data_IF_849170375911
#
_entry.id   IF_849170375911
#
_cell.length_a   1.000
_cell.length_b   1.000
_cell.length_c   1.000
_cell.angle_alpha   90.00
_cell.angle_beta   90.00
_cell.angle_gamma   90.00
#
_symmetry.space_group_name_H-M   'P 1'
#
loop_
_entity.id
_entity.type
_entity.pdbx_description
1 polymer ?
#
# COMPACT_ATOMS: atom_id res chain seq x y z
N UNK A 1 -35.24 -2.56 6.90
CA UNK A 1 -34.39 -2.14 5.35
C UNK A 1 -33.34 -1.55 5.55
N UNK A 2 -31.88 -1.99 5.45
CA UNK A 2 -30.95 -1.40 5.21
C UNK A 2 -31.07 -1.07 3.83
N UNK A 3 -31.23 0.48 3.69
CA UNK A 3 -30.92 1.01 1.69
C UNK A 3 -29.47 0.06 1.55
N UNK A 4 -30.20 -0.45 0.58
CA UNK A 4 -28.93 -1.00 -0.23
C UNK A 4 -28.40 0.66 -1.03
N UNK A 5 -27.27 1.06 -0.30
CA UNK A 5 -26.34 2.03 -0.98
C UNK A 5 -26.39 1.45 -2.00
N UNK A 6 -26.48 1.54 -3.59
CA UNK A 6 -25.62 1.10 -4.63
C UNK A 6 -24.43 2.33 -4.55
N UNK A 7 -23.44 1.34 -4.38
CA UNK A 7 -22.01 1.95 -4.30
C UNK A 7 -21.85 1.62 -5.86
N UNK A 8 -21.40 2.63 -6.49
CA UNK A 8 -20.64 3.03 -8.09
C UNK A 8 -19.50 1.70 -7.85
N UNK A 9 -19.09 0.85 -8.53
CA UNK A 9 -17.89 0.18 -8.56
C UNK A 9 -16.29 1.19 -8.83
N UNK A 10 -16.74 2.31 -9.46
CA UNK A 10 -16.19 3.48 -9.41
C UNK A 10 -15.77 4.00 -8.30
N UNK A 11 -16.43 4.10 -7.52
CA UNK A 11 -15.91 4.62 -6.04
C UNK A 11 -15.31 3.84 -4.94
N UNK A 12 -15.41 2.45 -5.19
CA UNK A 12 -15.08 1.67 -4.75
C UNK A 12 -13.62 1.11 -4.86
N UNK A 13 -13.05 1.54 -6.38
CA UNK A 13 -11.85 0.90 -7.25
C UNK A 13 -10.93 3.38 -6.38
N UNK A 14 -11.82 3.74 -6.77
CA UNK A 14 -10.53 4.97 -6.22
C UNK A 14 -10.68 4.98 -4.81
N UNK A 15 -11.07 4.48 -4.00
CA UNK A 15 -11.00 4.28 -2.01
C UNK A 15 -9.96 3.29 -2.48
N UNK A 16 -10.23 2.37 -3.10
CA UNK A 16 -8.88 1.19 -2.68
C UNK A 16 -8.17 1.88 -3.75
N UNK A 17 -7.97 2.68 -4.55
CA UNK A 17 -6.43 3.61 -5.04
C UNK A 17 -6.25 4.33 -4.34
N UNK A 18 -6.54 4.91 -3.31
CA UNK A 18 -5.97 5.84 -2.35
C UNK A 18 -5.54 5.13 -1.27
N UNK A 19 -5.97 4.25 -0.68
CA UNK A 19 -5.41 3.00 0.13
C UNK A 19 -4.39 2.43 0.03
N UNK A 20 -3.99 2.40 -1.27
CA UNK A 20 -3.01 1.73 -2.26
C UNK A 20 -1.82 2.56 -1.81
N UNK A 21 -2.35 3.97 -2.46
CA UNK A 21 -1.13 5.32 -2.33
C UNK A 21 -0.62 5.30 -0.95
N UNK A 22 -1.57 5.34 0.37
CA UNK A 22 -1.47 5.53 1.16
C UNK A 22 -0.23 4.73 1.66
N UNK A 23 -0.69 3.65 1.69
CA UNK A 23 0.03 2.44 2.12
C UNK A 23 1.52 2.63 0.90
N UNK A 24 1.57 2.77 0.25
CA UNK A 24 3.33 3.07 -0.73
C UNK A 24 3.78 4.59 0.13
N UNK A 25 3.27 5.70 0.61
CA UNK A 25 3.69 6.90 1.37
C UNK A 25 4.07 6.10 2.68
N UNK A 26 3.37 5.20 3.51
CA UNK A 26 3.95 4.96 4.61
C UNK A 26 5.17 4.02 4.91
N UNK A 27 5.19 3.36 3.50
CA UNK A 27 6.27 2.30 3.33
C UNK A 27 7.65 3.67 3.18
N UNK A 28 7.15 4.40 2.19
CA UNK A 28 8.45 5.02 2.16
C UNK A 28 9.08 5.95 3.02
N UNK A 29 7.54 6.72 3.92
CA UNK A 29 8.60 6.76 5.04
C UNK A 29 8.86 6.13 6.53
N UNK A 30 8.68 4.90 6.86
CA UNK A 30 8.91 3.98 7.11
C UNK A 30 10.75 3.53 6.79
N UNK A 31 11.14 3.25 5.52
CA UNK A 31 12.15 3.08 4.82
C UNK A 31 13.13 4.14 4.65
N UNK A 32 12.76 5.37 4.69
CA UNK A 32 13.23 6.78 4.84
C UNK A 32 13.76 7.41 6.16
N UNK A 33 13.11 6.91 6.88
CA UNK A 33 13.23 7.03 8.52
C UNK A 33 14.06 5.97 8.93
N UNK A 34 14.50 4.53 8.64
CA UNK A 34 15.26 3.68 8.95
C UNK A 34 16.16 4.44 8.27
N UNK A 35 16.79 4.83 7.02
CA UNK A 35 17.68 5.13 6.53
C UNK A 35 18.65 6.21 6.96
N UNK A 36 17.46 7.40 7.30
CA UNK A 36 18.40 8.24 8.23
C UNK A 36 18.61 8.13 9.47
N UNK A 37 18.74 6.69 9.89
CA UNK A 37 19.47 6.09 11.26
C UNK A 37 20.59 5.83 10.91
N UNK A 38 20.82 5.26 9.91
CA UNK A 38 21.69 5.24 8.93
C UNK A 38 23.05 5.81 8.68
N UNK A 39 22.60 7.19 8.34
CA UNK A 39 23.25 7.93 7.81
C UNK A 39 24.23 9.25 8.57
N UNK A 40 25.32 8.23 9.13
CA UNK A 40 26.11 8.79 10.44
C UNK A 40 26.94 9.88 9.44
N UNK A 41 26.01 11.38 9.91
CA UNK A 41 26.72 13.01 9.22
C UNK A 41 26.16 14.04 8.96
N UNK A 42 25.65 14.99 9.85
CA UNK A 42 24.97 15.93 10.19
C UNK A 42 24.98 16.53 8.85
N UNK A 43 26.05 17.05 8.24
CA UNK A 43 26.07 18.02 7.09
C UNK A 43 25.82 17.31 5.46
N UNK A 44 25.65 16.45 5.63
CA UNK A 44 25.85 15.77 4.82
C UNK A 44 24.35 16.09 3.91
N UNK A 45 24.02 16.06 2.46
CA UNK A 45 22.65 17.11 1.46
C UNK A 45 22.00 15.33 1.50
N UNK A 46 22.38 14.25 1.45
CA UNK A 46 21.67 13.29 1.79
C UNK A 46 20.65 13.47 3.12
N UNK A 47 21.28 14.02 4.39
CA UNK A 47 20.25 14.01 5.34
C UNK A 47 19.00 15.02 5.12
N UNK A 48 19.63 16.62 4.14
CA UNK A 48 18.50 17.03 4.41
C UNK A 48 17.42 16.12 3.06
N UNK A 49 17.59 15.71 2.13
CA UNK A 49 16.70 14.97 1.43
C UNK A 49 15.52 13.87 2.13
N UNK A 50 16.53 13.39 3.07
CA UNK A 50 15.91 12.44 4.07
C UNK A 50 14.61 12.91 4.71
N UNK A 51 14.94 14.20 5.53
CA UNK A 51 14.24 15.06 6.16
C UNK A 51 12.96 15.80 5.24
N UNK A 52 13.18 16.21 3.95
CA UNK A 52 12.23 16.81 3.02
C UNK A 52 11.49 15.14 2.96
N UNK A 53 12.13 13.98 2.79
CA UNK A 53 11.19 13.05 2.29
C UNK A 53 10.21 12.68 3.45
N UNK A 54 10.77 12.33 4.91
CA UNK A 54 9.70 12.35 5.63
C UNK A 54 8.89 13.08 6.18
N UNK A 55 9.26 14.29 6.00
CA UNK A 55 8.01 15.68 5.98
C UNK A 55 7.38 15.58 4.92
N UNK A 56 7.32 14.96 4.03
CA UNK A 56 6.41 15.04 2.62
C UNK A 56 5.52 14.11 2.90
N UNK A 57 6.02 12.83 3.11
CA UNK A 57 5.51 11.74 3.32
C UNK A 57 4.37 12.00 4.55
N UNK A 58 5.14 12.94 5.88
CA UNK A 58 3.53 12.80 6.58
C UNK A 58 2.63 13.95 6.28
N UNK A 59 2.73 14.74 5.20
CA UNK A 59 2.08 16.08 4.66
C UNK A 59 1.25 15.15 3.59
N UNK A 60 1.48 14.19 3.03
CA UNK A 60 1.07 13.43 2.09
C UNK A 60 -0.02 12.73 2.58
N UNK A 61 0.50 11.73 3.46
CA UNK A 61 -0.24 11.05 4.70
C UNK A 61 -1.33 11.60 5.25
N UNK A 62 -1.27 13.06 5.06
CA UNK A 62 -2.35 13.72 6.25
C UNK A 62 -3.48 13.98 5.14
N UNK A 63 -2.89 14.35 3.79
CA UNK A 63 -3.49 14.87 2.65
C UNK A 63 -4.58 13.60 2.23
N UNK A 64 -4.87 12.29 1.96
CA UNK A 64 -4.68 11.33 1.18
C UNK A 64 -5.73 10.57 2.64
N UNK A 65 -5.26 10.66 3.84
CA UNK A 65 -6.15 10.36 4.75
C UNK A 65 -7.35 11.49 5.03
N UNK A 66 -7.49 12.33 4.74
CA UNK A 66 -8.37 13.45 4.55
C UNK A 66 -9.53 13.07 3.37
N UNK A 67 -8.75 12.77 2.36
CA UNK A 67 -9.76 12.61 1.20
C UNK A 67 -10.36 10.88 1.51
N UNK A 68 -9.61 9.77 1.99
CA UNK A 68 -10.23 8.59 2.02
C UNK A 68 -11.11 8.96 3.09
N UNK A 69 -11.18 10.12 4.28
CA UNK A 69 -12.62 9.90 4.97
C UNK A 69 -13.68 10.68 4.15
N UNK A 70 -13.54 10.93 3.59
CA UNK A 70 -14.82 11.54 2.37
C UNK A 70 -15.61 10.24 2.04
N UNK A 71 -14.46 8.96 1.86
CA UNK A 71 -15.78 8.10 0.90
C UNK A 71 -16.48 7.15 2.29
N UNK A 72 -15.96 7.40 3.19
CA UNK A 72 -16.85 6.75 5.09
C UNK A 72 -18.23 7.22 4.82
N UNK A 73 -18.92 7.84 3.73
CA UNK A 73 -20.30 7.77 3.94
C UNK A 73 -21.16 7.74 2.25
N UNK A 74 -20.07 7.01 1.75
CA UNK A 74 -19.84 6.27 -0.04
C UNK A 74 -19.95 5.37 -0.44
N UNK A 75 -19.45 5.01 0.67
CA UNK A 75 -19.27 3.00 0.59
C UNK A 75 -19.72 2.50 1.82
N UNK A 76 -19.73 0.90 1.67
CA UNK A 76 -20.11 0.12 2.81
C UNK A 76 -19.58 0.22 4.04
N UNK A 77 -20.02 -0.43 5.09
CA UNK A 77 -19.25 0.45 6.71
C UNK A 77 -18.30 -0.99 6.59
N UNK A 78 -18.19 -1.95 5.74
CA UNK A 78 -17.39 -3.33 5.97
C UNK A 78 -16.36 -2.97 4.46
N UNK A 79 -16.76 -2.06 3.59
CA UNK A 79 -15.70 -1.83 2.94
C UNK A 79 -14.76 -0.65 2.91
N UNK A 80 -15.01 0.12 4.19
CA UNK A 80 -14.24 1.13 4.60
C UNK A 80 -13.63 0.88 5.81
N UNK A 81 -14.10 -0.16 6.40
CA UNK A 81 -13.26 -0.97 8.11
C UNK A 81 -12.15 -2.22 7.44
N UNK A 82 -12.86 -2.74 6.93
CA UNK A 82 -11.86 -4.10 6.33
C UNK A 82 -11.75 -4.41 5.00
N UNK A 83 -11.92 -3.74 4.35
CA UNK A 83 -11.59 -3.48 3.15
C UNK A 83 -12.41 -4.69 2.35
N UNK A 84 -13.42 -4.78 2.29
CA UNK A 84 -14.70 -5.94 1.84
C UNK A 84 -15.86 -5.17 0.86
N UNK A 85 -15.46 -5.28 -0.22
CA UNK A 85 -15.86 -4.80 -1.29
C UNK A 85 -17.23 -5.14 -2.08
N UNK A 86 -18.14 -4.84 -2.48
CA UNK A 86 -19.30 -5.00 -3.13
C UNK A 86 -18.89 -5.82 -4.65
N UNK A 87 -18.37 -4.94 -4.96
CA UNK A 87 -17.43 -5.14 -6.86
C UNK A 87 -16.52 -6.33 -6.40
N UNK A 88 -16.60 -7.12 -7.47
CA UNK A 88 -15.61 -8.70 -7.23
C UNK A 88 -14.43 -8.51 -7.45
N UNK A 89 -13.89 -7.63 -8.36
CA UNK A 89 -12.45 -7.22 -8.57
C UNK A 89 -12.21 -6.62 -7.74
N UNK A 90 -12.27 -5.32 -7.00
CA UNK A 90 -11.60 -4.57 -5.80
C UNK A 90 -11.87 -5.71 -4.87
N UNK A 91 -12.64 -6.34 -3.93
CA UNK A 91 -12.87 -7.25 -3.41
C UNK A 91 -11.83 -8.39 -3.84
N UNK A 92 -11.33 -8.63 -4.78
CA UNK A 92 -10.38 -9.88 -4.68
C UNK A 92 -8.96 -9.02 -5.00
N UNK A 93 -8.90 -8.64 -5.54
CA UNK A 93 -7.30 -7.32 -5.26
C UNK A 93 -7.20 -6.64 -3.84
N UNK A 94 -8.33 -6.38 -2.71
CA UNK A 94 -8.30 -6.30 -1.54
C UNK A 94 -7.75 -7.12 -0.81
N UNK A 95 -8.15 -8.26 -1.15
CA UNK A 95 -7.91 -9.87 -0.55
C UNK A 95 -7.24 -10.14 -0.56
N UNK A 96 -6.38 -10.39 -2.15
CA UNK A 96 -4.66 -10.69 -2.20
C UNK A 96 -3.58 -9.93 -1.69
N UNK A 97 -3.64 -8.46 -1.42
CA UNK A 97 -3.24 -7.50 -0.85
C UNK A 97 -3.40 -7.90 0.88
N UNK A 98 -4.46 -8.07 1.08
CA UNK A 98 -4.10 -8.55 2.42
C UNK A 98 -3.44 -9.91 2.90
N UNK A 99 -4.11 -10.44 2.06
CA UNK A 99 -3.35 -12.25 2.48
C UNK A 99 -1.57 -12.03 2.25
N UNK A 100 -0.83 -11.10 1.04
CA UNK A 100 0.12 -11.18 0.80
C UNK A 100 0.67 -10.55 2.38
N UNK A 101 0.63 -9.12 2.62
CA UNK A 101 0.50 -8.49 3.79
C UNK A 101 0.59 -9.29 5.20
N UNK A 102 -0.29 -9.89 5.28
CA UNK A 102 -0.41 -11.11 6.65
C UNK A 102 0.44 -12.02 6.40
N UNK A 103 0.88 -12.66 5.21
CA UNK A 103 1.82 -13.79 5.22
C UNK A 103 3.64 -13.29 5.16
N UNK A 104 3.59 -11.98 5.27
CA UNK A 104 5.02 -11.56 5.06
C UNK A 104 5.32 -11.20 6.28
N UNK A 105 4.29 -10.51 7.07
CA UNK A 105 4.37 -10.14 8.93
C UNK A 105 4.09 -11.87 9.83
N UNK A 106 3.71 -12.67 9.17
CA UNK A 106 3.30 -13.84 10.10
C UNK A 106 5.06 -14.44 9.92
N UNK A 107 5.43 -14.64 8.93
CA UNK A 107 6.42 -15.43 8.29
C UNK A 107 7.63 -14.57 9.37
N UNK A 108 8.03 -13.16 9.02
CA UNK A 108 8.73 -12.64 9.28
C UNK A 108 8.58 -12.10 10.45
N UNK A 109 7.75 -11.86 11.42
CA UNK A 109 7.42 -12.27 13.03
C UNK A 109 7.97 -13.70 13.37
N UNK A 110 7.81 -14.87 12.90
CA UNK A 110 8.14 -16.31 13.17
C UNK A 110 9.25 -16.24 13.00
N UNK A 111 9.96 -15.44 12.08
CA UNK A 111 11.95 -15.37 11.56
C UNK A 111 12.42 -15.11 12.90
N UNK A 112 11.64 -13.45 13.40
CA UNK A 112 12.39 -12.77 14.32
C UNK A 112 11.90 -13.34 15.86
N UNK A 113 10.83 -13.79 15.96
CA UNK A 113 11.16 -14.57 17.23
C UNK A 113 11.67 -15.57 17.50
N UNK A 114 12.05 -16.85 16.31
CA UNK A 114 13.11 -17.56 16.43
C UNK A 114 14.83 -17.28 16.34
N UNK A 115 14.52 -16.21 15.48
CA UNK A 115 16.42 -15.69 15.28
C UNK A 115 16.75 -14.44 16.17
N UNK A 116 16.18 -13.36 16.60
CA UNK A 116 15.71 -12.23 17.15
C UNK A 116 17.57 -12.38 17.98
N UNK A 117 17.33 -13.55 19.13
CA UNK A 117 17.80 -13.42 19.86
C UNK A 117 19.15 -13.89 19.61
N UNK A 118 19.43 -14.73 18.16
CA UNK A 118 20.60 -15.39 17.96
C UNK A 118 21.93 -14.77 17.89
N UNK A 119 22.90 -14.62 18.37
CA UNK A 119 23.94 -14.00 18.01
C UNK A 119 24.85 -13.43 16.39
N UNK A 120 24.41 -15.12 16.16
CA UNK A 120 24.27 -14.54 14.12
C UNK A 120 23.31 -13.40 13.33
N UNK A 121 22.13 -14.13 13.89
CA UNK A 121 21.13 -12.63 13.66
C UNK A 121 21.49 -11.44 13.93
N UNK A 122 21.89 -11.19 15.31
CA UNK A 122 22.18 -9.84 15.66
C UNK A 122 23.58 -9.26 15.31
N UNK A 123 24.20 -10.49 14.79
CA UNK A 123 25.44 -9.50 14.09
C UNK A 123 25.22 -9.13 12.47
N UNK A 124 24.48 -10.23 11.98
CA UNK A 124 23.61 -9.66 10.60
C UNK A 124 23.23 -8.47 10.60
N UNK A 125 22.52 -8.23 11.55
CA UNK A 125 21.73 -6.99 11.37
C UNK A 125 22.30 -5.95 12.19
N UNK A 126 23.60 -6.13 12.74
CA UNK A 126 24.43 -5.25 12.92
C UNK A 126 24.63 -3.82 11.97
N UNK A 127 24.81 -2.87 12.20
CA UNK A 127 24.48 -1.96 13.34
C UNK A 127 22.79 -1.54 13.74
N UNK A 128 22.16 -2.44 12.67
CA UNK A 128 20.79 -2.36 12.94
C UNK A 128 20.41 -3.06 14.21
N UNK A 129 19.58 -2.61 14.82
CA UNK A 129 18.67 -3.37 15.98
C UNK A 129 17.52 -3.87 15.83
N UNK A 130 16.46 -4.80 16.97
CA UNK A 130 15.35 -5.50 16.54
C UNK A 130 14.69 -4.00 16.33
N UNK A 131 14.36 -3.08 16.49
CA UNK A 131 13.59 -2.19 16.30
C UNK A 131 13.21 -2.33 14.72
N UNK A 132 14.44 -1.42 14.23
CA UNK A 132 14.74 -1.18 12.61
C UNK A 132 14.59 -2.67 12.11
N UNK A 133 14.47 -3.82 12.05
CA UNK A 133 14.39 -5.11 11.38
C UNK A 133 12.87 -5.15 11.80
N UNK A 134 11.93 -5.05 12.82
CA UNK A 134 10.62 -4.52 12.67
C UNK A 134 10.13 -3.48 11.89
N UNK A 135 10.59 -2.74 11.85
CA UNK A 135 10.46 -1.29 10.86
C UNK A 135 10.67 -1.77 9.28
N UNK A 136 11.90 -2.59 9.37
CA UNK A 136 11.86 -2.95 7.61
C UNK A 136 10.76 -3.96 7.60
N UNK A 137 10.40 -4.90 8.50
CA UNK A 137 9.52 -5.91 8.04
C UNK A 137 8.02 -5.35 7.78
N UNK A 138 7.42 -4.04 9.05
CA UNK A 138 6.16 -3.42 8.70
C UNK A 138 6.20 -2.81 7.50
N UNK A 139 7.66 -1.92 6.68
CA UNK A 139 7.89 -1.17 5.69
C UNK A 139 7.59 -2.09 4.26
N UNK A 140 8.40 -3.22 4.49
CA UNK A 140 7.95 -4.45 3.29
C UNK A 140 6.28 -4.83 3.14
N UNK A 141 5.58 -4.99 4.17
CA UNK A 141 4.17 -5.29 4.52
C UNK A 141 3.25 -4.32 3.95
N UNK A 142 3.92 -3.28 4.03
CA UNK A 142 2.42 -2.01 3.64
C UNK A 142 3.04 -1.54 2.45
N UNK A 143 4.66 -1.91 1.94
CA UNK A 143 5.13 -1.34 0.44
C UNK A 143 4.27 -2.34 -0.14
N UNK A 144 4.55 -4.05 -0.40
CA UNK A 144 3.18 -5.02 -1.09
C UNK A 144 2.11 -4.77 -0.61
N UNK A 145 1.42 -4.46 0.31
CA UNK A 145 0.16 -4.36 0.14
C UNK A 145 -0.29 -2.97 -1.01
N UNK A 146 0.51 -1.30 -0.79
CA UNK A 146 0.16 -0.86 -1.87
C UNK A 146 0.56 -1.01 -2.89
N UNK A 147 1.77 -1.95 -3.39
CA UNK A 147 2.26 -2.16 -5.12
C UNK A 147 1.19 -2.81 -5.39
N UNK A 148 0.68 -4.05 -4.73
CA UNK A 148 -0.43 -4.80 -5.13
C UNK A 148 -1.46 -4.56 -5.67
N UNK A 149 -2.04 -3.72 -4.70
CA UNK A 149 -3.17 -2.70 -5.29
C UNK A 149 -3.13 -1.69 -6.25
N UNK A 150 -2.29 -1.33 -6.41
CA UNK A 150 -2.01 -0.01 -7.28
C UNK A 150 -1.50 -0.92 -9.01
N UNK A 151 -0.98 -1.89 -8.86
CA UNK A 151 -0.57 -2.91 -10.26
C UNK A 151 -1.51 -2.81 -10.59
N UNK A 152 -2.50 -4.29 -9.84
CA UNK A 152 -3.53 -5.02 -10.37
C UNK A 152 -4.66 -3.82 -10.28
N UNK A 153 -5.03 -2.88 -10.02
CA UNK A 153 -6.07 -1.97 -10.37
C UNK A 153 -5.81 -0.84 -11.69
N UNK A 154 -4.02 -0.67 -11.99
CA UNK A 154 -3.74 -0.30 -13.65
C UNK A 154 -3.99 -1.69 -14.48
N UNK A 155 -3.80 -2.27 -14.18
CA UNK A 155 -3.61 -3.91 -14.76
C UNK A 155 -5.19 -4.04 -15.47
N UNK A 156 -6.09 -3.25 -14.63
CA UNK A 156 -7.59 -3.78 -15.11
C UNK A 156 -8.23 -2.46 -16.09
N UNK A 157 -7.55 -1.10 -15.48
CA UNK A 157 -7.50 -0.21 -16.75
C UNK A 157 -7.12 -0.38 -17.96
N UNK A 158 -5.82 -1.21 -18.18
CA UNK A 158 -5.32 -0.79 -19.64
C UNK A 158 -6.12 -1.83 -20.43
N UNK A 159 -6.52 -2.90 -19.84
CA UNK A 159 -7.43 -3.92 -20.06
C UNK A 159 -8.94 -3.33 -20.74
N UNK A 160 -9.32 -3.12 -19.78
CA UNK A 160 -10.54 -1.81 -20.39
C UNK A 160 -10.59 -1.03 -21.36
N UNK A 161 -9.23 -0.29 -21.40
CA UNK A 161 -9.10 0.72 -22.28
C UNK A 161 -8.43 -0.50 -23.74
N UNK A 162 -7.95 -1.49 -23.60
CA UNK A 162 -7.88 -2.44 -24.90
C UNK A 162 -8.95 -2.87 -25.72
N UNK A 163 -9.75 -3.56 -24.55
CA UNK A 163 -11.20 -4.10 -24.96
C UNK A 163 -11.90 -3.32 -25.98
N UNK A 164 -12.29 -1.91 -25.33
CA UNK A 164 -12.78 -0.86 -25.90
C UNK A 164 -12.38 -0.70 -27.60
N UNK A 165 -10.99 -0.03 -27.33
CA UNK A 165 -10.23 -0.18 -28.98
C UNK A 165 -10.64 -1.16 -29.56
N UNK A 166 -10.36 -2.49 -29.18
CA UNK A 166 -10.89 -3.22 -30.09
C UNK A 166 -12.37 -3.50 -30.78
N UNK A 167 -13.04 -3.27 -29.95
CA UNK A 167 -14.77 -2.98 -30.31
C UNK A 167 -14.74 -2.08 -31.14
N UNK A 168 -14.17 -0.64 -30.65
CA UNK A 168 -14.65 0.41 -31.77
C UNK A 168 -13.42 -0.02 -33.22
N UNK A 169 -12.15 -0.98 -33.38
CA UNK A 169 -12.01 -0.97 -34.23
C UNK A 169 -12.71 -2.15 -35.10
N UNK A 170 -13.61 -3.11 -34.73
CA UNK A 170 -13.95 -3.59 -35.59
C UNK A 170 -15.44 -2.96 -36.00
N UNK A 171 -16.03 -1.76 -35.31
CA UNK A 171 -17.00 -1.11 -36.23
C UNK A 171 -16.98 -0.50 -36.82
N UNK A 172 -15.67 -0.19 -37.65
CA UNK A 172 -15.04 0.95 -38.27
C UNK A 172 -14.73 -0.13 -39.47
N UNK A 173 -15.16 -1.31 -39.71
CA UNK A 173 -14.36 -2.34 -40.68
C UNK A 173 -15.56 -2.74 -41.57
N UNK A 174 -16.97 -2.84 -40.75
CA UNK A 174 -18.33 -3.52 -41.06
C UNK A 174 -19.05 -1.84 -42.06
N UNK A 175 -18.43 -1.19 -42.47
CA UNK A 175 -18.90 -0.28 -43.58
C UNK A 175 -18.49 -0.36 -44.72
#
# INVERSE_FOLDING_TARGET
MAKSITVLPETEHEYLTITGKISVVIAVFLFAQLWSEIVTGTDSVVNWILDLTLFASVIYCIVLSVKSMKFAKHITRMGYWTLKFNDEYVDHVSSASLRATCHIMVVGAIFLAYSGDNRWFVELIAPFGLRDAIQMLLGLAVATHGALILWNLREEEHREEEHFDEERGEEVIDE
#
